data_IF_970911278178
#
_entry.id   IF_970911278178
#
_cell.length_a   1.000
_cell.length_b   1.000
_cell.length_c   1.000
_cell.angle_alpha   90.00
_cell.angle_beta   90.00
_cell.angle_gamma   90.00
#
_symmetry.space_group_name_H-M   'P 1'
#
loop_
_entity.id
_entity.type
_entity.pdbx_description
1 polymer ?
#
# COMPACT_ATOMS: atom_id res chain seq x y z
N UNK A 1 6.19 19.55 -0.89
CA UNK A 1 5.63 18.27 0.10
C UNK A 1 4.88 17.62 0.06
N UNK A 2 4.89 15.91 0.40
CA UNK A 2 3.52 15.46 0.07
C UNK A 2 2.75 15.79 0.84
N UNK A 3 1.65 15.61 0.20
CA UNK A 3 0.44 16.31 1.25
C UNK A 3 0.15 17.62 1.44
N UNK A 4 -0.81 17.73 2.33
CA UNK A 4 -1.65 18.90 2.73
C UNK A 4 -0.81 19.20 3.78
N UNK A 5 -0.96 17.80 4.71
CA UNK A 5 -0.70 18.27 6.52
C UNK A 5 0.51 17.65 6.63
N UNK A 6 1.22 18.21 7.66
CA UNK A 6 2.92 17.62 8.18
C UNK A 6 3.41 16.07 7.79
N UNK A 7 2.20 15.43 8.09
CA UNK A 7 2.42 13.76 8.41
C UNK A 7 2.40 13.42 7.37
N UNK A 8 1.64 13.90 6.12
CA UNK A 8 1.16 13.56 5.00
C UNK A 8 2.03 12.50 3.86
N UNK A 9 1.84 11.67 3.41
CA UNK A 9 2.74 10.67 2.52
C UNK A 9 2.06 10.34 1.11
N UNK A 10 2.35 10.34 0.08
CA UNK A 10 2.12 10.29 -0.68
C UNK A 10 3.51 9.14 -2.02
N UNK A 11 2.55 8.09 -2.37
CA UNK A 11 3.52 6.87 -2.87
C UNK A 11 2.82 6.33 -4.26
N UNK A 12 3.48 6.34 -5.03
CA UNK A 12 3.75 5.77 -6.76
C UNK A 12 3.77 4.28 -6.77
N UNK A 13 3.40 3.57 -7.09
CA UNK A 13 4.24 1.87 -7.41
C UNK A 13 3.62 1.54 -8.77
N UNK A 14 4.83 1.35 -9.69
CA UNK A 14 4.06 0.51 -10.78
C UNK A 14 4.47 -0.61 -11.00
N UNK A 15 3.70 -1.93 -11.40
CA UNK A 15 3.99 -3.38 -11.00
C UNK A 15 4.12 -4.69 -12.02
N UNK A 16 5.11 -4.90 -11.95
CA UNK A 16 4.77 -5.80 -13.63
C UNK A 16 3.83 -6.62 -14.00
N UNK A 17 2.75 -6.92 -13.03
CA UNK A 17 1.56 -6.99 -13.78
C UNK A 17 0.86 -6.49 -14.24
N UNK A 18 1.27 -4.91 -14.48
CA UNK A 18 0.42 -4.20 -15.68
C UNK A 18 -0.58 -3.30 -14.68
N UNK A 19 -0.58 -3.15 -13.48
CA UNK A 19 -1.17 -2.27 -12.65
C UNK A 19 -0.20 -0.94 -11.68
N UNK A 20 -1.01 0.14 -12.13
CA UNK A 20 -0.50 1.20 -11.42
C UNK A 20 -1.28 1.60 -10.16
N UNK A 21 -0.55 2.17 -9.20
CA UNK A 21 -1.08 2.90 -7.76
C UNK A 21 -0.64 3.92 -7.19
N UNK A 22 -1.45 4.79 -7.40
CA UNK A 22 -1.42 6.24 -6.35
C UNK A 22 -1.79 6.01 -4.75
N UNK A 23 -1.12 6.40 -4.23
CA UNK A 23 -1.75 6.24 -2.55
C UNK A 23 -1.45 7.39 -1.81
N UNK A 24 -1.99 7.53 -0.88
CA UNK A 24 -2.58 8.73 0.10
C UNK A 24 -2.52 8.37 1.24
N UNK A 25 -1.81 8.59 2.53
CA UNK A 25 -1.41 8.42 3.43
C UNK A 25 -1.09 8.98 4.65
N UNK A 26 -0.41 8.75 5.73
CA UNK A 26 0.30 9.40 6.78
C UNK A 26 1.17 8.46 7.41
N UNK A 27 2.16 9.35 7.85
CA UNK A 27 3.21 8.49 8.93
C UNK A 27 3.17 8.86 10.44
N UNK A 28 2.71 7.86 11.42
CA UNK A 28 2.42 8.00 12.76
C UNK A 28 3.07 7.46 13.98
N UNK A 29 4.30 8.32 14.40
CA UNK A 29 5.76 7.52 15.25
C UNK A 29 6.31 6.68 14.33
N UNK A 30 6.44 5.26 14.65
CA UNK A 30 6.93 4.48 13.29
C UNK A 30 5.94 2.97 12.80
N UNK A 31 4.91 4.28 12.26
CA UNK A 31 3.91 3.22 11.30
C UNK A 31 3.77 4.52 10.29
N UNK A 32 3.38 3.71 9.37
CA UNK A 32 2.62 4.36 7.71
C UNK A 32 2.03 3.60 7.22
N UNK A 33 0.56 4.04 7.04
CA UNK A 33 -0.25 3.53 6.58
C UNK A 33 -1.30 4.48 5.64
N UNK A 34 -1.30 3.56 4.46
CA UNK A 34 -1.20 4.04 2.85
C UNK A 34 -2.75 3.38 2.68
N UNK A 35 -3.44 3.93 1.69
CA UNK A 35 -4.79 3.69 0.88
C UNK A 35 -4.70 4.49 -0.76
N UNK A 36 -5.16 3.07 -1.15
CA UNK A 36 -5.17 4.00 -3.34
C UNK A 36 -6.19 4.63 -2.99
N UNK A 37 -5.50 6.14 -3.58
CA UNK A 37 -6.28 6.96 -4.13
C UNK A 37 -7.27 6.60 -5.79
N UNK A 38 -6.03 6.26 -6.14
CA UNK A 38 -6.18 5.91 -7.93
C UNK A 38 -5.36 4.68 -7.65
N UNK A 39 -6.08 3.73 -8.55
CA UNK A 39 -5.59 1.94 -9.00
C UNK A 39 -5.81 2.38 -10.50
N UNK A 40 -5.03 2.19 -11.84
CA UNK A 40 -4.79 1.87 -13.07
C UNK A 40 -4.12 0.80 -13.48
N UNK A 41 -5.20 -0.06 -14.32
CA UNK A 41 -4.32 -1.29 -14.73
C UNK A 41 -4.13 -1.41 -16.79
N UNK A 42 -3.37 -1.83 -16.94
CA UNK A 42 -3.74 -2.70 -18.15
C UNK A 42 -4.61 -3.68 -19.22
N UNK A 43 -4.81 -3.22 -19.85
CA UNK A 43 -6.10 -4.17 -20.53
C UNK A 43 -5.77 -5.57 -20.47
N UNK A 44 -4.99 -6.31 -20.37
CA UNK A 44 -4.43 -7.63 -19.56
C UNK A 44 -4.59 -8.21 -18.25
N UNK A 45 -4.30 -7.02 -17.05
CA UNK A 45 -4.62 -6.86 -15.86
C UNK A 45 -5.51 -7.37 -15.18
N UNK A 46 -5.16 -8.43 -14.28
CA UNK A 46 -5.94 -8.69 -13.21
C UNK A 46 -7.03 -7.51 -12.33
N UNK A 47 -8.18 -7.43 -12.39
CA UNK A 47 -9.15 -6.67 -11.63
C UNK A 47 -8.81 -6.34 -10.55
N UNK A 48 -7.90 -5.14 -9.70
CA UNK A 48 -7.74 -4.42 -8.62
C UNK A 48 -8.07 -3.62 -8.67
N UNK A 49 -9.20 -3.66 -7.80
CA UNK A 49 -9.71 -1.78 -7.01
C UNK A 49 -9.22 -1.55 -5.86
N UNK A 50 -8.47 -1.36 -5.00
CA UNK A 50 -8.46 -1.13 -3.88
C UNK A 50 -7.14 -1.74 -3.61
N UNK A 51 -6.16 -0.86 -2.56
CA UNK A 51 -5.06 -1.70 -1.42
C UNK A 51 -5.04 -0.39 0.00
N UNK A 52 -5.16 -1.61 0.99
CA UNK A 52 -4.86 -0.90 1.87
C UNK A 52 -3.26 -1.45 2.57
N UNK A 53 -2.33 -0.52 3.26
CA UNK A 53 -0.86 -0.69 3.33
C UNK A 53 -0.73 -0.63 4.56
N UNK A 54 -0.33 -1.18 5.44
CA UNK A 54 -0.06 -1.00 6.82
C UNK A 54 1.79 -1.42 6.80
N UNK A 55 2.36 -0.18 7.57
CA UNK A 55 3.72 -0.49 8.11
C UNK A 55 4.49 -0.04 9.00
N UNK A 56 4.59 -0.90 9.48
CA UNK A 56 5.49 -0.52 11.04
C UNK A 56 7.12 -0.67 11.84
N UNK A 57 7.65 -0.76 12.31
CA UNK A 57 8.89 -1.14 13.02
C UNK A 57 8.12 -1.65 14.20
N UNK A 58 8.53 -2.88 14.24
CA UNK A 58 8.39 -4.27 15.50
C UNK A 58 9.71 -4.92 15.85
N UNK A 59 10.19 -4.49 16.84
CA UNK A 59 11.36 -4.81 17.38
C UNK A 59 12.62 -5.03 16.73
N UNK A 60 12.49 -3.95 15.78
CA UNK A 60 14.12 -3.51 14.96
C UNK A 60 13.98 -3.49 13.46
N UNK A 61 12.57 -4.47 13.39
CA UNK A 61 12.23 -5.29 12.22
C UNK A 61 10.99 -4.57 11.44
N UNK A 62 11.35 -4.00 10.13
CA UNK A 62 9.90 -3.58 9.11
C UNK A 62 8.77 -4.85 8.91
N UNK A 63 7.87 -4.94 9.54
CA UNK A 63 6.64 -5.66 9.52
C UNK A 63 5.56 -4.66 8.26
N UNK A 64 4.73 -5.67 8.26
CA UNK A 64 3.94 -4.77 7.14
C UNK A 64 3.09 -5.99 6.21
N UNK A 65 1.40 -5.28 6.51
CA UNK A 65 0.47 -5.62 5.96
C UNK A 65 -0.32 -5.34 4.80
N UNK A 66 -0.90 -6.11 3.90
CA UNK A 66 -1.78 -5.21 2.93
C UNK A 66 -2.68 -5.87 2.75
N UNK A 67 -3.93 -5.65 2.77
CA UNK A 67 -5.39 -6.05 2.57
C UNK A 67 -5.57 -5.63 0.97
N UNK A 68 -5.84 -6.68 -0.20
CA UNK A 68 -6.42 -6.20 -1.26
C UNK A 68 -8.24 -6.03 -1.64
N UNK A 69 -8.11 -5.40 -2.43
CA UNK A 69 -9.75 -5.90 -2.98
C UNK A 69 -9.50 -5.86 -4.45
N UNK A 70 -9.80 -7.13 -4.86
CA UNK A 70 -9.52 -7.43 -6.28
C UNK A 70 -10.46 -8.88 -6.78
N UNK A 71 -10.77 -8.80 -8.59
CA UNK A 71 -11.22 -10.03 -8.85
C UNK A 71 -12.95 -10.21 -8.24
N UNK A 72 -13.27 -8.73 -7.81
CA UNK A 72 -14.65 -9.46 -7.24
C UNK A 72 -15.10 -9.00 -5.93
N UNK A 73 -13.61 -8.98 -5.09
CA UNK A 73 -13.70 -9.98 -3.76
C UNK A 73 -13.91 -8.22 -2.95
N UNK A 74 -14.61 -7.74 -1.78
CA UNK A 74 -13.97 -6.70 -0.87
C UNK A 74 -12.78 -6.56 -0.06
N UNK A 75 -12.50 -5.60 -0.09
CA UNK A 75 -11.14 -5.30 0.93
C UNK A 75 -10.68 -6.53 2.17
N UNK A 76 -9.91 -7.27 1.99
CA UNK A 76 -9.29 -8.48 2.78
C UNK A 76 -7.71 -8.56 2.81
N UNK A 77 -7.76 -9.29 4.35
CA UNK A 77 -6.04 -9.65 3.75
C UNK A 77 -5.91 -10.69 2.72
N UNK A 78 -4.44 -10.01 2.37
CA UNK A 78 -3.43 -10.36 1.20
C UNK A 78 -2.29 -11.29 1.51
N UNK A 79 -1.21 -10.10 1.63
CA UNK A 79 0.31 -10.23 2.35
C UNK A 79 0.23 -9.36 3.35
N UNK A 80 1.34 -10.33 4.43
CA UNK A 80 2.05 -9.72 5.39
C UNK A 80 3.21 -10.36 5.29
N UNK A 81 4.38 -9.81 5.88
CA UNK A 81 5.46 -10.21 6.20
C UNK A 81 6.26 -9.02 7.01
N UNK A 82 7.62 -9.51 7.60
CA UNK A 82 8.39 -9.14 8.75
C UNK A 82 9.88 -9.14 7.78
N UNK A 83 10.66 -7.85 7.91
CA UNK A 83 11.89 -7.95 7.34
C UNK A 83 13.35 -7.54 8.23
N UNK A 84 13.82 -8.44 8.38
CA UNK A 84 15.63 -7.91 8.90
C UNK A 84 16.10 -7.08 8.06
N UNK A 85 16.41 -5.72 8.64
CA UNK A 85 17.66 -4.91 8.09
C UNK A 85 18.75 -5.52 8.09
N UNK A 86 19.36 -5.74 6.62
CA UNK A 86 20.59 -6.67 5.92
C UNK A 86 21.42 -5.51 5.64
#
# INVERSE_FOLDING_TARGET
RPGKEPRDVEVMLAHPTGIVEVYVGEVVFHKVELRTDVVARTETAKQVTALHRLYGLVEGDLAYAIDLAAVGERLQPHLSARLTKV
#
